data_IF_212978101211
#
_entry.id   IF_212978101211
#
_cell.length_a   1.000
_cell.length_b   1.000
_cell.length_c   1.000
_cell.angle_alpha   90.00
_cell.angle_beta   90.00
_cell.angle_gamma   90.00
#
_symmetry.space_group_name_H-M   'P 1'
#
loop_
_entity.id
_entity.type
_entity.pdbx_description
1 polymer ?
#
# COMPACT_ATOMS: atom_id res chain seq x y z
N UNK A 1 -6.75 -4.44 -7.16
CA UNK A 1 -7.78 -4.12 -6.79
C UNK A 1 -7.78 -2.71 -8.07
N UNK A 2 -6.92 -1.83 -7.80
CA UNK A 2 -6.93 -0.74 -9.35
C UNK A 2 -7.36 -1.51 -10.52
N UNK A 3 -6.80 -2.48 -10.90
CA UNK A 3 -6.56 -3.00 -12.42
C UNK A 3 -8.50 -3.28 -12.83
N UNK A 4 -9.04 -3.69 -11.42
CA UNK A 4 -10.66 -4.11 -11.63
C UNK A 4 -11.03 -3.32 -11.57
N UNK A 5 -11.05 -2.30 -10.87
CA UNK A 5 -12.28 -1.18 -10.65
C UNK A 5 -11.77 0.26 -11.96
N UNK A 6 -11.00 0.07 -12.57
CA UNK A 6 -10.71 1.06 -13.87
C UNK A 6 -10.85 0.31 -15.12
N UNK A 7 -11.18 -1.13 -15.38
CA UNK A 7 -11.23 -2.31 -16.17
C UNK A 7 -9.98 -1.79 -17.37
N UNK A 8 -9.05 -1.23 -17.03
CA UNK A 8 -8.14 -1.35 -17.75
C UNK A 8 -6.77 -2.52 -18.70
N UNK A 9 -7.12 -2.61 -19.69
CA UNK A 9 -6.95 -3.33 -20.44
C UNK A 9 -5.55 -4.04 -20.36
N UNK A 10 -4.64 -3.46 -20.20
CA UNK A 10 -3.63 -3.04 -19.99
C UNK A 10 -2.82 -3.67 -18.49
N UNK A 11 -3.62 -3.16 -17.72
CA UNK A 11 -3.49 -3.57 -15.98
C UNK A 11 -4.38 -4.91 -16.49
N UNK A 12 -5.20 -5.19 -16.63
CA UNK A 12 -5.94 -6.60 -16.46
C UNK A 12 -4.87 -7.75 -17.04
N UNK A 13 -4.69 -6.90 -18.39
CA UNK A 13 -3.88 -8.36 -19.15
C UNK A 13 -2.37 -8.55 -18.47
N UNK A 14 -1.94 -7.25 -18.04
CA UNK A 14 -0.85 -7.71 -16.74
C UNK A 14 -0.78 -8.77 -15.74
N UNK A 15 -1.93 -8.54 -15.33
CA UNK A 15 -2.04 -9.77 -14.34
C UNK A 15 -2.46 -11.13 -14.26
N UNK A 16 -3.27 -10.88 -15.81
CA UNK A 16 -3.72 -12.26 -16.35
C UNK A 16 -2.93 -13.35 -17.15
N UNK A 17 -1.62 -12.07 -17.08
CA UNK A 17 -0.38 -13.20 -17.75
C UNK A 17 0.93 -12.94 -16.86
N UNK A 18 0.21 -13.06 -15.62
CA UNK A 18 1.54 -13.07 -13.97
C UNK A 18 2.58 -12.45 -14.40
N UNK A 19 2.55 -11.16 -15.37
CA UNK A 19 3.46 -9.97 -15.26
C UNK A 19 3.27 -9.70 -13.89
N UNK A 20 4.86 -8.87 -13.54
CA UNK A 20 4.88 -8.01 -12.53
C UNK A 20 4.42 -6.17 -12.83
N UNK A 21 3.41 -5.69 -12.51
CA UNK A 21 2.55 -4.57 -12.80
C UNK A 21 3.58 -3.10 -12.83
N UNK A 22 4.21 -2.97 -11.75
CA UNK A 22 4.75 -1.55 -11.63
C UNK A 22 6.37 -2.08 -12.63
N UNK A 23 6.81 -3.32 -12.86
CA UNK A 23 7.90 -3.52 -14.40
C UNK A 23 6.77 -3.21 -15.75
N UNK A 24 5.14 -4.07 -15.84
CA UNK A 24 4.88 -3.36 -17.00
C UNK A 24 4.91 -1.59 -17.28
N UNK A 25 4.51 -1.28 -16.01
CA UNK A 25 4.16 0.15 -16.14
C UNK A 25 5.30 0.93 -16.11
N UNK A 26 6.54 0.77 -15.49
CA UNK A 26 7.69 1.31 -16.22
C UNK A 26 8.38 0.93 -17.80
N UNK A 27 8.22 -0.63 -18.13
CA UNK A 27 8.12 -0.86 -19.43
C UNK A 27 7.06 0.42 -20.34
N UNK A 28 6.24 0.71 -20.68
CA UNK A 28 5.46 1.70 -21.11
C UNK A 28 5.83 3.10 -20.89
N UNK A 29 5.71 3.21 -19.60
CA UNK A 29 6.13 4.74 -19.17
C UNK A 29 7.28 5.27 -19.50
N UNK A 30 8.48 4.35 -19.61
CA UNK A 30 10.11 4.86 -19.53
C UNK A 30 10.37 3.93 -21.36
N UNK A 31 9.48 3.29 -21.80
CA UNK A 31 9.93 2.51 -23.31
C UNK A 31 11.05 1.87 -22.91
N UNK A 32 11.10 1.14 -22.07
CA UNK A 32 12.13 0.15 -22.09
C UNK A 32 11.81 -1.15 -22.04
N UNK A 33 12.12 -2.53 -22.68
CA UNK A 33 11.72 -3.39 -22.69
C UNK A 33 11.27 -3.78 -21.29
N UNK A 34 10.21 -5.15 -21.00
CA UNK A 34 10.00 -5.10 -19.80
C UNK A 34 10.60 -6.12 -18.91
N UNK A 35 11.69 -6.58 -19.52
CA UNK A 35 13.04 -7.24 -18.77
C UNK A 35 13.52 -6.52 -18.10
N UNK A 36 14.04 -5.46 -18.76
CA UNK A 36 14.90 -4.24 -18.00
C UNK A 36 14.05 -3.26 -17.01
N UNK A 37 12.75 -3.67 -16.73
CA UNK A 37 12.13 -3.12 -15.55
C UNK A 37 11.91 -3.82 -14.38
N UNK A 38 12.47 -5.38 -14.52
CA UNK A 38 12.61 -6.40 -13.49
C UNK A 38 13.85 -6.10 -12.89
N UNK A 39 14.19 -6.62 -11.25
CA UNK A 39 14.79 -6.37 -10.30
C UNK A 39 15.70 -7.44 -10.49
N UNK A 40 15.15 -8.69 -10.97
CA UNK A 40 15.99 -9.94 -11.46
C UNK A 40 15.85 -10.15 -13.22
N UNK A 41 16.69 -10.03 -13.44
CA UNK A 41 16.53 -10.71 -14.99
C UNK A 41 15.52 -11.89 -15.35
N UNK A 42 14.37 -12.02 -15.85
CA UNK A 42 13.70 -13.46 -15.97
C UNK A 42 13.76 -14.49 -16.61
N UNK A 43 15.10 -14.55 -17.40
CA UNK A 43 15.68 -15.28 -18.04
C UNK A 43 16.78 -16.10 -17.19
N UNK A 44 17.83 -14.93 -17.09
CA UNK A 44 19.05 -15.47 -16.59
C UNK A 44 19.39 -15.21 -14.51
N UNK A 45 18.30 -14.54 -14.28
CA UNK A 45 18.25 -14.32 -12.95
C UNK A 45 19.21 -13.57 -12.52
N UNK A 46 20.12 -12.77 -13.20
CA UNK A 46 20.95 -11.53 -13.13
C UNK A 46 20.31 -10.30 -11.77
N UNK A 47 20.56 -9.74 -11.13
CA UNK A 47 20.44 -8.66 -10.54
C UNK A 47 20.75 -7.30 -11.19
N UNK A 48 19.49 -6.52 -11.70
CA UNK A 48 19.47 -5.37 -12.28
C UNK A 48 19.02 -4.28 -11.45
N UNK A 49 19.95 -3.39 -10.95
CA UNK A 49 20.00 -2.70 -10.14
C UNK A 49 19.06 -1.28 -10.88
N UNK A 50 19.52 -0.95 -12.33
CA UNK A 50 18.44 -0.22 -13.07
C UNK A 50 17.24 -0.72 -13.16
N UNK A 51 17.07 -2.06 -13.16
CA UNK A 51 15.85 -2.72 -13.44
C UNK A 51 14.44 -2.60 -11.91
N UNK A 52 15.69 -2.24 -11.25
CA UNK A 52 14.37 -2.42 -9.93
C UNK A 52 14.24 -0.70 -9.69
N UNK A 53 15.30 0.20 -10.13
CA UNK A 53 14.75 1.50 -10.07
C UNK A 53 13.57 2.04 -10.66
N UNK A 54 13.47 2.11 -12.03
CA UNK A 54 12.64 1.78 -12.92
C UNK A 54 11.50 1.01 -12.52
N UNK A 55 11.78 0.26 -11.83
CA UNK A 55 9.92 -0.61 -11.09
C UNK A 55 10.18 0.24 -9.81
N UNK A 56 10.86 0.87 -9.23
CA UNK A 56 10.60 1.78 -8.35
C UNK A 56 9.57 3.05 -8.38
N UNK A 57 10.18 3.75 -9.53
CA UNK A 57 10.12 5.09 -9.60
C UNK A 57 8.20 4.67 -10.50
N UNK A 58 8.11 3.84 -11.12
CA UNK A 58 6.59 3.01 -11.49
C UNK A 58 6.16 3.46 -10.49
N UNK A 59 6.43 2.19 -9.62
CA UNK A 59 5.20 2.43 -8.18
C UNK A 59 4.86 3.54 -7.06
N UNK A 60 6.06 4.46 -7.49
CA UNK A 60 5.86 5.55 -6.81
C UNK A 60 4.70 6.33 -7.75
N UNK A 61 4.61 6.06 -9.10
CA UNK A 61 3.87 7.70 -9.85
C UNK A 61 2.30 6.65 -9.78
N UNK A 62 2.27 5.41 -9.80
CA UNK A 62 0.88 4.91 -10.24
C UNK A 62 0.26 5.06 -8.54
N UNK A 63 0.96 5.06 -7.53
CA UNK A 63 0.74 5.18 -6.34
C UNK A 63 0.22 6.56 -6.02
N UNK A 64 1.21 7.56 -6.76
CA UNK A 64 0.99 8.72 -6.79
C UNK A 64 -0.04 9.25 -7.43
N UNK A 65 -0.46 8.65 -8.39
CA UNK A 65 -1.74 9.22 -9.32
C UNK A 65 -2.74 8.62 -8.98
N UNK A 66 -3.10 7.65 -8.23
CA UNK A 66 -4.31 6.67 -7.31
C UNK A 66 -4.76 7.61 -6.04
N UNK A 67 -3.69 7.52 -5.29
CA UNK A 67 -3.55 8.39 -4.20
C UNK A 67 -3.98 10.14 -4.14
N UNK A 68 -3.90 10.66 -5.34
CA UNK A 68 -4.02 12.14 -6.30
C UNK A 68 -3.04 13.25 -5.66
N UNK A 69 -1.85 12.51 -5.54
CA UNK A 69 -0.44 13.68 -5.28
C UNK A 69 -0.26 14.27 -6.70
N UNK A 70 0.04 15.91 -6.52
CA UNK A 70 0.58 16.48 -7.72
C UNK A 70 1.92 15.88 -7.82
N UNK A 71 1.94 16.74 -8.81
CA UNK A 71 3.19 16.50 -10.10
C UNK A 71 4.16 16.95 -9.62
N UNK A 72 4.11 18.08 -8.24
CA UNK A 72 5.48 18.51 -7.66
C UNK A 72 5.63 17.32 -7.06
N UNK A 73 4.58 16.89 -6.06
CA UNK A 73 5.10 16.25 -4.70
C UNK A 73 5.42 14.93 -5.83
N UNK A 74 5.13 14.26 -6.76
CA UNK A 74 5.81 13.68 -7.66
C UNK A 74 7.26 13.23 -7.89
N UNK A 75 7.75 14.77 -8.15
CA UNK A 75 8.88 15.44 -8.89
C UNK A 75 9.72 15.07 -7.31
N UNK A 76 9.21 15.65 -6.34
CA UNK A 76 10.07 15.50 -4.94
C UNK A 76 10.19 14.20 -4.93
N UNK A 77 9.29 13.24 -5.22
CA UNK A 77 9.81 11.69 -4.72
C UNK A 77 10.51 11.36 -5.29
N UNK A 78 10.34 11.60 -6.58
CA UNK A 78 11.07 10.52 -7.34
C UNK A 78 12.28 11.20 -7.84
N UNK A 79 12.73 12.81 -7.45
CA UNK A 79 14.02 13.30 -7.86
C UNK A 79 14.59 14.01 -6.70
N UNK A 80 13.95 14.12 -5.55
CA UNK A 80 14.41 15.07 -4.50
C UNK A 80 15.97 14.72 -4.00
N UNK A 81 16.55 13.55 -4.18
CA UNK A 81 18.04 13.82 -4.41
C UNK A 81 18.60 14.53 -5.11
N UNK A 82 18.05 14.80 -6.44
CA UNK A 82 18.83 15.67 -7.72
C UNK A 82 19.16 16.50 -7.58
N UNK A 83 19.96 16.78 -6.68
CA UNK A 83 20.43 18.38 -6.54
C UNK A 83 21.07 19.61 -7.62
N UNK A 84 21.12 18.46 -8.79
CA UNK A 84 21.36 19.60 -10.47
C UNK A 84 20.06 19.52 -10.76
N UNK A 85 19.09 19.36 -10.14
CA UNK A 85 17.49 20.03 -10.54
C UNK A 85 16.67 20.95 -9.68
N UNK A 86 16.03 22.09 -10.30
CA UNK A 86 15.09 23.21 -9.97
C UNK A 86 14.03 22.01 -9.59
N UNK A 87 13.01 22.42 -8.45
CA UNK A 87 11.93 22.11 -7.95
C UNK A 87 10.79 22.55 -9.58
N UNK A 88 11.10 23.57 -10.62
CA UNK A 88 10.27 23.45 -11.98
C UNK A 88 10.59 22.32 -12.54
N UNK A 89 11.86 21.83 -12.73
CA UNK A 89 12.64 20.97 -13.42
C UNK A 89 11.92 19.51 -13.26
N UNK A 90 12.26 19.17 -12.06
CA UNK A 90 11.47 17.93 -11.09
C UNK A 90 9.45 18.17 -11.22
N UNK A 91 9.44 19.47 -11.06
CA UNK A 91 7.66 19.14 -11.58
C UNK A 91 7.70 18.89 -12.85
N UNK A 92 8.02 19.09 -14.08
CA UNK A 92 8.26 19.31 -15.32
C UNK A 92 8.26 17.66 -15.86
N UNK A 93 9.73 17.06 -15.17
CA UNK A 93 9.96 15.83 -15.75
C UNK A 93 8.53 14.65 -15.18
N UNK A 94 7.97 14.82 -13.83
CA UNK A 94 7.34 14.36 -13.05
C UNK A 94 5.82 14.50 -14.38
N UNK A 95 5.74 15.59 -14.45
CA UNK A 95 4.35 15.51 -15.88
C UNK A 95 4.90 14.70 -17.08
N UNK A 96 5.66 15.21 -17.39
CA UNK A 96 6.15 13.84 -19.20
C UNK A 96 5.60 12.61 -18.49
N UNK A 97 5.92 12.26 -17.23
CA UNK A 97 5.60 10.42 -16.98
C UNK A 97 4.43 10.52 -16.25
N UNK A 98 4.31 11.40 -15.50
CA UNK A 98 2.21 11.22 -15.07
C UNK A 98 1.55 10.98 -16.74
N UNK A 99 1.89 11.81 -17.91
CA UNK A 99 0.98 11.89 -18.98
C UNK A 99 1.58 10.28 -19.34
N UNK A 100 2.87 10.16 -19.31
CA UNK A 100 2.78 9.04 -20.14
C UNK A 100 1.91 7.70 -19.62
N UNK A 101 2.23 7.74 -18.21
CA UNK A 101 1.45 6.34 -17.29
C UNK A 101 -0.25 6.26 -17.50
N UNK A 102 -0.37 7.64 -17.56
CA UNK A 102 -2.57 7.94 -17.99
C UNK A 102 -2.18 7.95 -19.19
N UNK A 103 -1.62 7.70 -20.31
CA UNK A 103 -1.58 7.96 -21.82
C UNK A 103 -1.83 6.04 -22.19
N UNK A 104 -0.87 5.90 -21.38
CA UNK A 104 -1.02 3.75 -21.27
C UNK A 104 -1.72 3.20 -20.75
N UNK A 105 -2.41 3.94 -19.90
CA UNK A 105 -3.69 3.15 -19.08
C UNK A 105 -4.86 4.24 -19.20
N UNK A 106 -5.69 4.49 -20.56
CA UNK A 106 -6.61 5.48 -20.13
C UNK A 106 -7.41 5.15 -19.50
N UNK A 107 -7.95 4.17 -19.53
CA UNK A 107 -9.35 3.59 -18.33
C UNK A 107 -8.73 3.98 -16.92
N UNK A 108 -8.02 4.16 -16.99
CA UNK A 108 -7.95 4.31 -15.22
C UNK A 108 -8.06 5.63 -15.15
N UNK A 109 -7.61 6.77 -16.56
CA UNK A 109 -8.14 8.26 -16.44
C UNK A 109 -8.96 8.59 -16.07
N UNK A 110 -10.01 7.96 -17.46
CA UNK A 110 -11.60 7.77 -17.26
C UNK A 110 -11.89 7.53 -15.98
N UNK A 111 -11.59 6.36 -14.93
CA UNK A 111 -11.87 6.36 -14.00
C UNK A 111 -11.94 7.74 -13.10
N UNK A 112 -10.11 8.10 -13.06
CA UNK A 112 -10.64 8.75 -11.69
C UNK A 112 -11.27 10.21 -11.83
N UNK A 113 -11.84 10.40 -13.28
CA UNK A 113 -12.89 11.39 -13.77
C UNK A 113 -14.08 11.32 -13.07
N UNK A 114 -14.25 9.65 -13.29
CA UNK A 114 -15.51 9.41 -12.72
C UNK A 114 -16.25 9.49 -11.55
N UNK A 115 -14.96 8.75 -10.85
CA UNK A 115 -15.28 9.01 -9.26
C UNK A 115 -15.27 10.21 -9.01
N UNK A 116 -14.70 11.34 -9.85
CA UNK A 116 -14.70 12.87 -9.15
C UNK A 116 -16.35 13.12 -9.23
N UNK A 117 -16.74 13.00 -10.91
CA UNK A 117 -18.18 13.48 -11.44
C UNK A 117 -19.28 12.81 -9.96
N UNK A 118 -19.02 11.49 -9.58
CA UNK A 118 -20.13 10.84 -9.07
C UNK A 118 -19.90 11.50 -7.75
N UNK A 119 -19.27 12.01 -7.50
CA UNK A 119 -19.33 12.71 -6.06
C UNK A 119 -19.46 13.83 -5.99
N UNK A 120 -19.09 14.54 -6.95
CA UNK A 120 -19.81 15.93 -6.90
C UNK A 120 -21.53 16.13 -7.28
N UNK A 121 -21.82 14.74 -8.11
CA UNK A 121 -23.06 14.66 -8.32
C UNK A 121 -24.28 14.29 -7.01
N UNK A 122 -23.32 13.83 -6.23
CA UNK A 122 -24.06 12.66 -4.95
C UNK A 122 -23.34 12.85 -3.88
N UNK A 123 -22.09 13.44 -3.75
CA UNK A 123 -21.80 13.75 -1.96
C UNK A 123 -21.16 12.36 -1.85
N UNK A 124 -21.18 11.66 -2.43
CA UNK A 124 -19.86 10.44 -2.08
C UNK A 124 -20.12 9.46 -3.20
N UNK A 125 -18.66 8.12 -2.99
CA UNK A 125 -18.68 7.57 -3.90
C UNK A 125 -18.85 5.91 -3.22
N UNK A 126 -18.67 5.23 -3.71
CA UNK A 126 -18.96 3.51 -3.71
C UNK A 126 -17.66 2.55 -3.78
N UNK A 127 -17.71 1.51 -2.53
CA UNK A 127 -16.95 0.55 -2.90
C UNK A 127 -17.11 -0.41 -4.42
N UNK A 128 -17.18 -2.04 -4.31
CA UNK A 128 -17.47 -2.71 -5.49
C UNK A 128 -18.60 -3.29 -4.58
N UNK A 129 -18.53 -3.29 -3.70
CA UNK A 129 -19.97 -4.10 -2.54
C UNK A 129 -20.62 -2.48 -2.01
N UNK A 130 -20.67 -1.81 -2.72
CA UNK A 130 -21.35 -0.54 -2.32
C UNK A 130 -21.66 0.13 -1.62
N UNK A 131 -20.57 -0.15 -0.15
CA UNK A 131 -20.19 1.02 0.70
C UNK A 131 -19.77 2.74 0.02
N UNK A 132 -20.81 3.16 0.49
CA UNK A 132 -20.66 4.38 0.50
C UNK A 132 -19.82 5.29 1.60
N UNK A 133 -18.55 6.32 0.63
CA UNK A 133 -17.44 7.03 1.03
C UNK A 133 -18.13 8.39 0.93
N UNK A 134 -18.65 9.11 1.88
CA UNK A 134 -19.53 10.67 1.79
C UNK A 134 -18.35 11.63 1.50
N UNK A 135 -18.28 12.38 0.92
CA UNK A 135 -17.27 13.68 0.13
C UNK A 135 -18.11 14.87 0.16
N UNK A 136 -18.95 15.46 1.02
CA UNK A 136 -19.52 16.37 1.06
C UNK A 136 -18.89 17.60 0.18
N UNK A 137 -17.60 17.56 0.48
CA UNK A 137 -16.54 19.05 -0.01
C UNK A 137 -16.41 18.86 -1.55
N UNK A 138 -16.72 17.78 -2.07
CA UNK A 138 -17.20 17.79 -3.47
C UNK A 138 -18.08 18.55 -4.25
N UNK A 139 -19.05 18.36 -3.34
CA UNK A 139 -20.57 19.37 -3.49
C UNK A 139 -20.30 21.31 -3.24
N UNK A 140 -19.46 21.63 -2.72
CA UNK A 140 -18.82 22.83 -2.89
C UNK A 140 -18.74 23.56 -4.03
N UNK A 141 -19.16 24.96 -3.63
CA UNK A 141 -18.60 25.52 -4.81
C UNK A 141 -17.35 26.40 -4.39
N UNK A 142 -16.15 26.38 -5.70
CA UNK A 142 -15.16 26.88 -5.53
C UNK A 142 -15.19 28.16 -4.37
N UNK A 143 -16.11 29.08 -5.10
CA UNK A 143 -15.94 30.36 -4.23
C UNK A 143 -17.49 30.61 -3.72
N UNK A 144 -17.80 30.57 -2.07
CA UNK A 144 -18.76 31.08 -2.05
C UNK A 144 -18.72 33.20 -1.52
N UNK A 145 -19.49 33.23 -1.75
CA UNK A 145 -19.95 34.72 -1.41
C UNK A 145 -20.78 35.13 -0.06
N UNK A 146 -20.42 36.07 1.25
CA UNK A 146 -21.38 36.67 1.97
C UNK A 146 -21.20 38.18 2.33
N UNK A 147 -22.52 38.09 2.97
CA UNK A 147 -21.84 39.36 3.32
C UNK A 147 -21.11 39.95 4.67
N UNK A 148 -20.09 40.95 4.57
CA UNK A 148 -19.62 40.93 5.60
C UNK A 148 -19.56 41.68 6.64
N UNK A 149 -19.06 42.53 7.31
CA UNK A 149 -19.74 43.93 8.17
C UNK A 149 -19.86 44.95 7.48
N UNK A 150 -20.94 45.73 7.53
CA UNK A 150 -20.46 46.86 6.83
C UNK A 150 -21.04 46.85 5.13
N UNK A 151 -21.36 45.27 4.85
CA UNK A 151 -22.09 45.45 3.27
C UNK A 151 -23.49 46.23 3.45
N UNK A 152 -23.79 46.51 2.27
CA UNK A 152 -25.11 47.51 2.25
C UNK A 152 -25.53 46.83 0.75
N UNK A 153 -26.69 46.16 1.22
CA UNK A 153 -27.47 45.49 -0.15
C UNK A 153 -27.99 46.26 -1.16
N UNK A 154 -27.80 46.66 -2.43
CA UNK A 154 -28.37 47.39 -3.10
C UNK A 154 -30.04 47.27 -3.57
N UNK A 155 -30.28 46.43 -2.90
CA UNK A 155 -31.44 46.18 -3.33
C UNK A 155 -32.60 46.23 -2.18
N UNK A 156 -32.15 46.95 -0.93
CA UNK A 156 -32.80 47.05 0.70
C UNK A 156 -33.47 48.58 -0.11
N UNK A 157 -35.29 48.65 0.04
CA UNK A 157 -36.29 49.57 -0.15
C UNK A 157 -36.04 49.88 1.56
N UNK A 158 -35.73 51.10 2.24
CA UNK A 158 -36.13 51.64 3.58
C UNK A 158 -37.50 51.61 3.85
N UNK A 159 -37.90 51.51 2.81
CA UNK A 159 -39.63 51.55 3.11
C UNK A 159 -41.06 50.80 3.17
N UNK A 160 -39.75 49.09 2.87
CA UNK A 160 -40.69 47.75 2.40
C UNK A 160 -39.70 47.00 3.63
N UNK A 161 -40.78 46.99 4.21
CA UNK A 161 -40.21 46.01 5.58
C UNK A 161 -39.74 44.65 5.13
N UNK A 162 -40.23 43.75 3.78
CA UNK A 162 -39.92 42.41 3.44
C UNK A 162 -38.71 43.15 2.77
N UNK A 163 -38.34 43.90 2.29
CA UNK A 163 -36.38 44.06 1.72
C UNK A 163 -35.73 43.75 3.31
N UNK A 164 -36.47 44.79 4.04
CA UNK A 164 -35.59 45.17 5.37
C UNK A 164 -34.85 44.09 5.94
N UNK A 165 -35.34 42.60 5.82
CA UNK A 165 -35.44 41.42 6.59
C UNK A 165 -34.03 40.81 5.50
N UNK A 166 -34.00 41.02 4.41
CA UNK A 166 -32.23 40.66 3.77
C UNK A 166 -30.99 41.85 3.68
N UNK A 167 -31.27 42.79 4.44
CA UNK A 167 -29.96 43.55 4.89
C UNK A 167 -28.40 43.34 4.99
N UNK A 168 -29.07 41.84 5.10
CA UNK A 168 -27.19 41.02 5.55
C UNK A 168 -27.04 40.15 4.23
N UNK A 169 -27.58 39.95 3.24
CA UNK A 169 -28.19 39.36 2.16
C UNK A 169 -27.72 39.67 0.92
N UNK A 170 -26.60 38.99 0.19
CA UNK A 170 -26.16 39.32 -1.50
C UNK A 170 -26.93 38.99 -1.94
N UNK A 171 -27.81 39.64 -3.20
CA UNK A 171 -28.36 39.62 -3.94
C UNK A 171 -28.31 38.46 -4.86
N UNK A 172 -28.37 37.51 -5.47
CA UNK A 172 -28.51 36.42 -6.23
C UNK A 172 -27.75 36.90 -7.52
N UNK A 173 -28.20 37.55 -8.21
CA UNK A 173 -28.03 38.14 -9.33
C UNK A 173 -26.15 38.67 -8.95
N UNK A 174 -25.61 39.45 -8.27
CA UNK A 174 -24.70 39.73 -7.70
C UNK A 174 -23.50 38.47 -7.52
N UNK A 175 -24.61 37.44 -6.48
CA UNK A 175 -23.56 36.42 -6.36
C UNK A 175 -23.32 35.22 -7.82
N UNK A 176 -24.29 35.65 -8.93
CA UNK A 176 -24.06 34.96 -9.94
C UNK A 176 -22.65 35.55 -10.95
N UNK A 177 -22.94 37.15 -10.97
CA UNK A 177 -21.69 37.84 -11.57
C UNK A 177 -20.79 37.94 -11.47
N UNK A 178 -20.27 37.45 -9.75
CA UNK A 178 -19.23 37.22 -9.33
C UNK A 178 -19.05 35.64 -9.31
N UNK A 179 -19.35 34.35 -9.58
CA UNK A 179 -19.19 33.27 -9.95
C UNK A 179 -18.94 33.38 -10.92
N UNK A 180 -18.97 34.33 -12.18
CA UNK A 180 -18.70 33.78 -13.63
C UNK A 180 -17.77 34.58 -13.88
N UNK A 181 -17.39 35.96 -13.07
CA UNK A 181 -16.15 36.84 -12.90
C UNK A 181 -15.15 36.03 -12.58
N UNK A 182 -15.15 35.11 -11.37
CA UNK A 182 -14.23 33.94 -10.30
C UNK A 182 -13.86 32.60 -11.37
N UNK A 183 -14.70 32.44 -12.33
CA UNK A 183 -14.62 31.35 -13.17
C UNK A 183 -13.87 32.01 -14.99
N UNK A 184 -13.85 32.98 -14.98
CA UNK A 184 -13.27 33.69 -15.79
C UNK A 184 -11.48 33.80 -15.47
N UNK A 185 -10.90 33.70 -14.23
CA UNK A 185 -9.61 34.14 -14.21
C UNK A 185 -8.68 33.11 -14.14
N UNK A 186 -7.76 33.41 -14.84
CA UNK A 186 -6.49 32.06 -15.56
C UNK A 186 -5.38 32.50 -14.34
N UNK A 187 -5.38 32.83 -13.81
CA UNK A 187 -4.10 33.37 -12.68
C UNK A 187 -4.82 33.77 -11.49
N UNK A 188 -3.83 33.03 -10.38
CA UNK A 188 -4.16 32.82 -8.86
C UNK A 188 -4.18 33.75 -8.50
N UNK A 189 -2.95 35.30 -9.05
CA UNK A 189 -2.67 36.94 -8.87
C UNK A 189 -4.11 37.78 -8.76
N UNK A 190 -4.79 37.45 -9.98
CA UNK A 190 -5.96 38.05 -10.54
C UNK A 190 -6.95 37.87 -9.19
N UNK A 191 -7.54 36.67 -9.07
CA UNK A 191 -8.17 36.23 -7.66
C UNK A 191 -8.06 36.59 -6.68
N UNK A 192 -6.69 36.63 -6.25
CA UNK A 192 -6.33 37.27 -5.05
C UNK A 192 -6.66 38.73 -4.17
N UNK A 193 -6.21 39.41 -5.70
CA UNK A 193 -6.16 40.70 -5.96
C UNK A 193 -7.92 40.88 -5.95
N UNK A 194 -8.63 40.61 -6.80
CA UNK A 194 -9.98 40.60 -6.54
C UNK A 194 -10.55 40.19 -4.98
N UNK A 195 -10.06 38.98 -4.46
CA UNK A 195 -10.66 38.74 -2.74
C UNK A 195 -10.54 40.20 -2.33
N UNK A 196 -9.17 40.71 -2.46
CA UNK A 196 -8.96 41.62 -1.38
C UNK A 196 -9.77 43.04 -1.71
N UNK A 197 -10.44 43.76 -2.81
CA UNK A 197 -11.32 44.23 -3.06
C UNK A 197 -12.55 44.02 -2.59
N UNK A 198 -12.87 42.72 -2.90
CA UNK A 198 -14.12 42.87 -2.21
C UNK A 198 -14.08 42.92 -1.02
N UNK A 199 -13.55 41.87 -0.19
CA UNK A 199 -13.53 42.05 1.16
C UNK A 199 -13.20 43.74 2.07
N UNK A 200 -12.13 44.50 1.15
CA UNK A 200 -12.20 45.82 1.83
C UNK A 200 -12.65 47.12 1.49
N UNK A 201 -12.94 46.81 0.04
CA UNK A 201 -14.19 48.12 -0.57
C UNK A 201 -15.75 47.69 -0.51
N UNK A 202 -15.99 46.58 -1.06
CA UNK A 202 -17.57 45.85 -1.03
C UNK A 202 -18.31 45.46 0.33
N UNK A 203 -17.24 45.28 1.05
CA UNK A 203 -17.87 44.27 2.43
C UNK A 203 -18.50 43.04 2.06
N UNK A 204 -17.71 42.34 1.19
CA UNK A 204 -18.32 40.96 0.64
C UNK A 204 -16.89 40.33 1.07
N UNK A 205 -17.63 38.95 2.01
CA UNK A 205 -16.53 38.06 2.71
C UNK A 205 -16.41 36.72 1.46
N UNK A 206 -14.94 36.52 0.96
CA UNK A 206 -14.90 35.50 -0.07
C UNK A 206 -14.55 34.03 0.65
N UNK A 207 -15.54 33.09 1.07
CA UNK A 207 -15.18 31.55 1.03
C UNK A 207 -14.16 30.95 -0.10
N UNK A 208 -12.72 30.84 -0.18
CA UNK A 208 -12.24 29.75 -0.66
C UNK A 208 -12.04 28.95 -0.74
N UNK A 209 -12.87 28.07 -1.19
CA UNK A 209 -13.29 25.96 -0.98
C UNK A 209 -11.81 25.82 -1.90
N UNK A 210 -11.36 26.00 -2.93
CA UNK A 210 -10.49 25.24 -3.64
C UNK A 210 -9.71 24.25 -3.21
N UNK A 211 -8.90 24.75 -1.84
CA UNK A 211 -8.03 23.49 -1.52
C UNK A 211 -9.12 22.43 -0.86
N UNK A 212 -9.98 22.56 -0.30
CA UNK A 212 -10.79 21.67 0.61
C UNK A 212 -11.28 20.38 -0.77
N UNK A 213 -12.03 21.28 -1.91
CA UNK A 213 -12.54 20.47 -3.37
C UNK A 213 -11.12 19.88 -3.97
N UNK A 214 -9.98 20.05 -4.22
CA UNK A 214 -8.56 19.63 -4.46
C UNK A 214 -8.36 18.60 -3.22
N UNK A 215 -8.69 18.63 -2.33
CA UNK A 215 -8.48 17.62 -1.36
C UNK A 215 -8.81 16.54 -1.46
N UNK A 216 -10.68 16.93 -1.65
CA UNK A 216 -11.93 15.76 -1.51
C UNK A 216 -11.70 14.58 -2.88
N UNK A 217 -11.03 15.96 -3.98
CA UNK A 217 -10.90 15.31 -5.12
C UNK A 217 -10.45 14.16 -5.07
N UNK A 218 -8.71 14.33 -4.75
CA UNK A 218 -7.57 13.22 -4.37
C UNK A 218 -8.43 11.82 -3.70
N UNK A 219 -9.66 12.16 -2.80
CA UNK A 219 -10.12 11.10 -2.04
C UNK A 219 -10.99 10.25 -2.45
N UNK A 220 -11.75 10.66 -3.60
CA UNK A 220 -12.64 10.05 -4.62
C UNK A 220 -11.96 8.70 -5.23
N UNK A 221 -11.26 8.50 -6.13
CA UNK A 221 -10.38 7.24 -6.49
C UNK A 221 -9.99 6.85 -5.37
N UNK A 222 -9.22 6.76 -4.34
CA UNK A 222 -8.91 6.43 -3.61
C UNK A 222 -9.71 5.63 -2.55
N UNK A 223 -10.97 6.35 -2.51
CA UNK A 223 -11.84 5.61 -0.90
C UNK A 223 -12.37 4.47 -1.91
N UNK A 224 -12.08 4.54 -2.96
CA UNK A 224 -13.22 3.13 -3.98
C UNK A 224 -11.99 2.01 -4.00
N UNK A 225 -10.92 2.69 -4.23
CA UNK A 225 -9.81 1.40 -4.69
C UNK A 225 -9.47 0.52 -3.14
N UNK A 226 -9.26 1.71 -2.08
CA UNK A 226 -8.73 1.14 -0.76
C UNK A 226 -9.70 0.25 0.65
N UNK A 227 -11.02 1.39 0.03
CA UNK A 227 -12.66 0.63 0.79
C UNK A 227 -12.98 -0.95 0.18
N UNK A 228 -12.27 -0.87 -1.21
CA UNK A 228 -12.58 -2.40 -1.99
C UNK A 228 -11.79 -3.27 -1.51
N UNK A 229 -10.65 -2.69 -1.53
CA UNK A 229 -9.21 -3.51 -0.86
C UNK A 229 -9.89 -4.19 0.02
N UNK A 230 -10.09 -3.33 0.86
CA UNK A 230 -10.41 -3.70 2.39
C UNK A 230 -11.66 -4.77 2.57
N UNK A 231 -12.64 -4.62 1.86
CA UNK A 231 -13.97 -5.78 1.63
C UNK A 231 -13.59 -6.96 1.13
N UNK A 232 -12.45 -6.39 0.32
CA UNK A 232 -11.68 -8.06 0.27
C UNK A 232 -11.20 -8.82 1.14
N UNK A 233 -10.41 -7.88 1.84
CA UNK A 233 -9.72 -8.53 3.27
C UNK A 233 -10.46 -9.60 4.26
N UNK A 234 -12.07 -8.82 4.37
CA UNK A 234 -12.88 -9.05 5.10
C UNK A 234 -13.78 -9.98 4.59
N UNK A 235 -13.97 -10.26 2.96
CA UNK A 235 -14.47 -11.79 2.71
C UNK A 235 -13.49 -12.71 3.10
N UNK A 236 -12.13 -12.79 3.11
CA UNK A 236 -10.94 -13.46 3.36
C UNK A 236 -11.69 -14.00 4.92
N UNK A 237 -11.35 -13.18 5.78
CA UNK A 237 -11.96 -13.28 6.99
C UNK A 237 -13.09 -14.24 7.22
N UNK A 238 -14.26 -14.04 6.33
CA UNK A 238 -15.10 -14.08 6.45
C UNK A 238 -15.21 -16.05 6.11
N UNK A 239 -14.20 -15.88 5.03
CA UNK A 239 -14.23 -17.48 4.19
C UNK A 239 -13.03 -18.56 5.40
N UNK A 240 -12.01 -17.83 6.08
CA UNK A 240 -11.47 -18.59 6.59
C UNK A 240 -12.37 -18.46 8.03
N UNK A 241 -13.14 -17.76 8.42
CA UNK A 241 -13.44 -18.10 10.00
C UNK A 241 -14.96 -19.24 10.01
N UNK A 242 -15.17 -19.42 8.25
CA UNK A 242 -16.48 -20.16 8.36
C UNK A 242 -16.07 -21.79 8.31
N UNK A 243 -14.58 -21.74 7.48
CA UNK A 243 -14.12 -22.77 6.74
C UNK A 243 -14.23 -24.24 7.67
N UNK A 244 -14.85 -24.99 7.71
CA UNK A 244 -15.04 -26.24 8.02
C UNK A 244 -13.76 -26.87 8.96
N UNK A 245 -12.67 -27.04 7.82
CA UNK A 245 -11.34 -27.70 7.56
C UNK A 245 -10.52 -26.64 8.89
N UNK A 246 -10.37 -25.16 8.65
CA UNK A 246 -9.51 -24.41 9.32
C UNK A 246 -10.00 -24.80 10.85
N UNK A 247 -11.26 -24.97 10.90
CA UNK A 247 -12.16 -24.81 12.24
C UNK A 247 -11.26 -26.16 13.12
N UNK A 248 -11.33 -27.18 11.75
CA UNK A 248 -10.66 -28.61 12.32
C UNK A 248 -10.01 -29.04 13.02
N UNK A 249 -8.31 -27.77 12.31
CA UNK A 249 -7.10 -28.04 12.35
C UNK A 249 -7.27 -27.06 13.41
N UNK A 250 -7.72 -26.41 14.01
CA UNK A 250 -7.58 -25.69 15.73
C UNK A 250 -7.15 -24.39 15.17
N UNK A 251 -7.62 -23.73 13.72
CA UNK A 251 -7.38 -22.49 13.37
C UNK A 251 -7.97 -21.19 13.75
N UNK A 252 -7.45 -20.08 14.22
CA UNK A 252 -8.27 -19.10 14.93
C UNK A 252 -7.44 -17.97 14.15
N UNK A 253 -8.50 -16.69 13.60
CA UNK A 253 -7.62 -15.77 12.86
C UNK A 253 -7.75 -14.67 14.35
N UNK A 254 -6.95 -14.06 14.33
CA UNK A 254 -6.39 -13.09 15.26
C UNK A 254 -6.69 -11.94 14.90
N UNK A 255 -6.42 -10.92 13.92
CA UNK A 255 -6.07 -9.59 13.26
C UNK A 255 -5.78 -9.28 12.20
N UNK A 256 -6.35 -8.39 11.23
CA UNK A 256 -6.05 -8.43 10.27
C UNK A 256 -5.16 -6.99 10.93
N UNK A 257 -3.84 -6.65 9.43
CA UNK A 257 -2.96 -6.16 9.22
C UNK A 257 -3.14 -5.72 8.03
N UNK A 258 -3.41 -4.61 7.27
CA UNK A 258 -3.88 -4.08 6.32
C UNK A 258 -4.64 -4.91 5.27
N UNK A 259 -3.89 -5.64 4.30
CA UNK A 259 -3.79 -7.10 3.30
C UNK A 259 -3.35 -8.35 4.40
N UNK A 260 -3.00 -8.62 5.28
CA UNK A 260 -2.01 -9.64 6.25
C UNK A 260 -3.53 -10.02 7.18
N UNK A 261 -3.38 -11.31 7.02
CA UNK A 261 -4.20 -12.10 7.98
C UNK A 261 -3.30 -12.19 9.15
N UNK A 262 -3.42 -12.25 10.43
CA UNK A 262 -2.65 -12.83 11.52
C UNK A 262 -3.64 -13.91 12.34
N UNK A 263 -2.95 -15.32 12.10
CA UNK A 263 -3.50 -16.09 12.60
C UNK A 263 -2.75 -17.15 12.73
N UNK A 264 -3.61 -18.07 14.33
CA UNK A 264 -2.94 -19.01 15.14
C UNK A 264 -3.54 -20.15 14.84
N UNK A 265 -2.72 -21.09 14.61
CA UNK A 265 -2.97 -22.64 14.66
C UNK A 265 -2.04 -23.54 15.42
N UNK A 266 -2.39 -24.70 16.03
CA UNK A 266 -1.45 -25.57 16.61
C UNK A 266 -0.55 -26.02 15.43
N UNK A 267 1.22 -25.76 16.33
CA UNK A 267 2.49 -26.32 15.66
C UNK A 267 2.07 -27.35 14.36
N UNK A 268 1.60 -28.29 15.24
CA UNK A 268 0.77 -29.70 14.56
C UNK A 268 0.46 -29.68 12.75
N UNK A 269 -0.22 -28.95 12.74
CA UNK A 269 -1.09 -28.09 11.57
C UNK A 269 -0.71 -27.45 10.87
N UNK A 270 0.57 -26.73 11.35
CA UNK A 270 0.77 -25.15 10.63
C UNK A 270 0.92 -25.44 9.11
N UNK A 271 1.59 -26.56 8.62
CA UNK A 271 1.98 -26.55 7.30
C UNK A 271 0.63 -26.57 6.48
N UNK A 272 -0.51 -27.23 6.96
CA UNK A 272 -1.85 -27.51 6.46
C UNK A 272 -2.40 -26.44 6.76
N UNK A 273 -2.44 -25.72 7.76
CA UNK A 273 -3.08 -24.34 8.37
C UNK A 273 -2.65 -23.51 7.02
N UNK A 274 -1.46 -23.41 6.92
CA UNK A 274 -1.04 -22.22 5.75
C UNK A 274 -1.50 -22.56 4.34
N UNK A 275 -1.67 -23.91 4.14
CA UNK A 275 -2.14 -24.27 2.75
C UNK A 275 -3.37 -23.52 2.86
N UNK A 276 -4.45 -24.25 3.59
CA UNK A 276 -5.45 -23.68 3.33
C UNK A 276 -5.89 -22.30 3.68
N UNK A 277 -5.16 -21.23 4.40
CA UNK A 277 -5.00 -20.04 4.82
C UNK A 277 -5.18 -19.60 3.03
N UNK A 278 -3.93 -19.78 2.53
CA UNK A 278 -3.56 -19.58 1.52
C UNK A 278 -4.81 -19.30 0.58
N UNK A 279 -5.30 -20.45 0.21
CA UNK A 279 -6.22 -21.05 -0.38
C UNK A 279 -7.67 -20.34 -0.19
N UNK A 280 -7.85 -19.89 1.09
CA UNK A 280 -9.30 -19.05 1.50
C UNK A 280 -9.08 -17.71 1.09
N UNK A 281 -7.68 -17.28 1.25
CA UNK A 281 -7.14 -16.19 1.14
C UNK A 281 -7.54 -15.26 -0.30
N UNK A 282 -6.99 -16.35 -0.96
CA UNK A 282 -6.69 -16.48 -2.66
C UNK A 282 -8.33 -16.87 -3.12
N UNK A 283 -9.00 -16.90 -2.84
CA UNK A 283 -10.74 -17.66 -3.41
C UNK A 283 -11.61 -16.72 -2.67
N UNK A 284 -11.02 -15.68 -1.85
CA UNK A 284 -11.76 -14.22 -1.49
C UNK A 284 -12.00 -13.45 -2.73
N UNK A 285 -11.05 -13.23 -3.52
CA UNK A 285 -10.97 -12.63 -4.90
C UNK A 285 -11.20 -13.14 -6.15
N UNK A 286 -12.22 -14.65 -5.96
CA UNK A 286 -12.57 -15.70 -7.47
C UNK A 286 -13.54 -14.41 -8.14
N UNK A 287 -14.16 -13.47 -7.96
CA UNK A 287 -14.92 -12.61 -8.36
C UNK A 287 -14.19 -11.53 -9.59
N UNK A 288 -12.77 -11.71 -9.49
CA UNK A 288 -12.02 -11.14 -10.18
C UNK A 288 -11.41 -11.34 -11.30
N UNK A 289 -11.71 -10.52 -12.36
CA UNK A 289 -10.82 -11.52 -14.02
C UNK A 289 -9.46 -11.93 -14.01
N UNK A 290 -8.74 -12.31 -13.04
CA UNK A 290 -7.28 -12.90 -12.22
C UNK A 290 -6.97 -12.76 -11.30
N UNK A 291 -6.19 -14.07 -11.14
CA UNK A 291 -5.49 -14.82 -9.25
C UNK A 291 -5.32 -13.51 -8.53
N UNK A 292 -5.41 -13.86 -7.51
CA UNK A 292 -4.78 -13.13 -6.60
C UNK A 292 -4.03 -14.57 -5.45
N UNK A 293 -3.12 -14.55 -5.46
CA UNK A 293 -2.12 -15.23 -4.95
C UNK A 293 -1.44 -14.52 -3.44
N UNK A 294 -1.84 -15.41 -2.28
CA UNK A 294 -1.72 -15.24 -0.99
C UNK A 294 -0.32 -15.96 -0.52
N UNK A 295 0.94 -15.47 -0.48
CA UNK A 295 2.04 -16.58 0.35
C UNK A 295 1.51 -16.04 1.89
N UNK A 296 1.76 -17.22 2.51
CA UNK A 296 1.40 -17.82 3.91
C UNK A 296 3.08 -17.99 4.48
N UNK A 297 3.51 -16.86 5.63
CA UNK A 297 4.63 -17.30 6.60
C UNK A 297 4.00 -17.98 7.89
N UNK A 298 4.68 -19.25 8.44
CA UNK A 298 4.64 -19.52 9.31
C UNK A 298 5.32 -18.97 10.36
N UNK A 299 5.40 -18.83 11.92
CA UNK A 299 6.41 -17.94 12.55
C UNK A 299 5.59 -18.51 14.18
N UNK A 300 6.61 -18.89 15.31
CA UNK A 300 6.28 -19.15 16.31
C UNK A 300 5.99 -17.74 17.53
N UNK A 301 6.14 -16.66 17.04
CA UNK A 301 5.77 -15.19 17.39
C UNK A 301 5.53 -14.29 16.53
N UNK A 302 4.86 -13.06 16.31
CA UNK A 302 4.62 -11.99 15.62
C UNK A 302 6.15 -11.10 15.75
N UNK A 303 6.97 -11.21 14.68
CA UNK A 303 8.50 -10.81 14.27
C UNK A 303 9.26 -12.17 15.20
N UNK A 304 8.98 -13.10 14.51
CA UNK A 304 9.95 -13.78 14.72
C UNK A 304 10.30 -14.60 13.27
N UNK A 305 11.36 -15.11 13.07
CA UNK A 305 11.71 -16.02 12.11
C UNK A 305 10.96 -17.35 11.82
N UNK A 306 10.68 -17.49 10.14
CA UNK A 306 10.09 -18.76 10.08
C UNK A 306 10.37 -19.51 10.36
N UNK A 307 9.32 -20.33 10.70
CA UNK A 307 9.22 -21.75 11.56
C UNK A 307 9.66 -22.26 10.76
N UNK A 308 10.84 -23.55 11.29
CA UNK A 308 11.05 -24.65 10.33
C UNK A 308 10.65 -25.75 9.65
N UNK A 309 8.66 -25.58 9.65
CA UNK A 309 8.45 -26.32 8.77
C UNK A 309 8.12 -25.78 7.08
N UNK A 310 9.27 -24.88 7.30
CA UNK A 310 9.85 -24.57 5.68
C UNK A 310 11.12 -24.65 5.62
N UNK A 311 11.66 -25.69 6.95
CA UNK A 311 13.11 -26.11 6.87
C UNK A 311 12.84 -27.58 7.25
N UNK A 312 14.17 -28.41 6.48
CA UNK A 312 14.42 -29.87 6.79
C UNK A 312 14.76 -30.14 8.24
N UNK A 313 13.99 -30.40 9.07
CA UNK A 313 14.11 -31.08 10.28
C UNK A 313 15.73 -32.17 10.00
N UNK A 314 16.79 -31.93 10.39
CA UNK A 314 17.73 -33.25 10.37
C UNK A 314 17.65 -34.16 11.00
N UNK A 315 18.06 -35.66 11.14
CA UNK A 315 17.88 -36.83 11.06
C UNK A 315 18.74 -37.16 12.27
N UNK A 316 20.07 -36.63 12.20
CA UNK A 316 21.25 -36.84 12.86
C UNK A 316 22.16 -34.96 12.88
N UNK A 317 22.96 -35.01 13.60
CA UNK A 317 24.29 -34.45 13.38
C UNK A 317 25.57 -35.13 13.83
N UNK A 318 25.66 -36.25 13.42
CA UNK A 318 26.90 -37.01 13.64
C UNK A 318 27.74 -36.34 12.87
N UNK A 319 27.54 -36.04 11.52
CA UNK A 319 28.39 -35.92 10.31
C UNK A 319 27.36 -34.33 9.85
N UNK A 320 28.01 -33.36 10.23
CA UNK A 320 27.97 -32.11 9.69
C UNK A 320 27.82 -31.88 7.88
N UNK A 321 28.87 -32.86 7.42
CA UNK A 321 29.88 -32.85 5.86
C UNK A 321 27.89 -33.14 4.98
N UNK A 322 27.39 -33.87 5.26
CA UNK A 322 25.77 -34.76 4.99
C UNK A 322 24.85 -33.21 5.14
N UNK A 323 24.72 -32.53 6.11
CA UNK A 323 23.10 -31.83 6.09
C UNK A 323 22.87 -30.67 5.02
N UNK A 324 21.39 -31.17 4.36
CA UNK A 324 21.81 -30.18 3.70
C UNK A 324 21.68 -28.61 4.03
N UNK A 325 21.65 -27.71 2.96
CA UNK A 325 21.56 -26.10 3.02
C UNK A 325 20.17 -26.03 4.44
N UNK A 326 18.93 -26.71 4.46
CA UNK A 326 17.54 -26.82 4.41
C UNK A 326 17.87 -27.36 6.21
N UNK A 327 18.62 -28.50 6.60
CA UNK A 327 18.41 -28.92 7.57
C UNK A 327 19.68 -28.16 8.13
N UNK A 328 20.90 -27.25 7.60
CA UNK A 328 21.67 -26.39 8.35
C UNK A 328 20.64 -25.50 8.90
N UNK A 329 19.70 -24.52 8.06
CA UNK A 329 18.90 -23.36 8.52
C UNK A 329 18.23 -23.89 9.32
N UNK A 330 17.47 -25.10 9.51
CA UNK A 330 16.70 -25.67 10.97
C UNK A 330 17.30 -25.23 12.29
N UNK A 331 18.77 -25.81 12.09
CA UNK A 331 19.45 -25.94 13.20
C UNK A 331 20.21 -24.29 14.01
N UNK A 332 20.15 -23.10 12.84
CA UNK A 332 20.79 -22.03 12.77
C UNK A 332 19.38 -21.18 13.35
N UNK A 333 17.95 -21.62 12.79
CA UNK A 333 16.82 -21.01 13.60
C UNK A 333 16.61 -21.15 14.94
N UNK A 334 16.86 -23.12 15.13
CA UNK A 334 16.74 -23.46 16.34
C UNK A 334 17.95 -23.06 17.50
N UNK A 335 18.83 -22.12 17.25
CA UNK A 335 20.00 -21.40 17.76
C UNK A 335 19.63 -20.24 17.90
N UNK A 336 19.17 -19.40 17.11
CA UNK A 336 18.53 -18.19 16.82
C UNK A 336 18.05 -17.77 17.81
N UNK A 337 16.69 -18.52 18.11
CA UNK A 337 15.48 -18.59 18.58
C UNK A 337 15.77 -19.12 20.16
N UNK A 338 17.32 -19.87 20.30
CA UNK A 338 17.85 -19.55 21.93
C UNK A 338 18.91 -19.22 22.02
N UNK A 339 18.80 -17.67 21.35
CA UNK A 339 19.27 -15.94 21.92
C UNK A 339 21.29 -16.54 21.60
N UNK A 340 21.54 -17.59 20.36
CA UNK A 340 22.54 -17.77 20.13
C UNK A 340 23.50 -16.89 19.21
N UNK A 341 24.46 -16.06 19.04
CA UNK A 341 24.89 -14.82 18.13
C UNK A 341 25.34 -15.74 16.67
N UNK A 342 24.47 -16.26 16.09
CA UNK A 342 24.83 -16.91 14.57
C UNK A 342 25.55 -15.92 13.70
N UNK A 343 26.65 -16.10 13.45
CA UNK A 343 27.76 -15.52 12.30
C UNK A 343 26.31 -14.97 11.20
N UNK A 344 26.93 -14.13 10.62
CA UNK A 344 26.23 -13.44 9.23
C UNK A 344 27.54 -13.87 8.23
N UNK A 345 27.14 -14.53 7.32
CA UNK A 345 27.83 -15.10 5.86
C UNK A 345 27.54 -13.91 4.90
N UNK A 346 28.52 -12.80 4.73
CA UNK A 346 27.87 -11.45 3.62
C UNK A 346 29.05 -12.32 2.62
N UNK A 347 27.96 -12.48 1.42
CA UNK A 347 28.37 -12.33 0.18
C UNK A 347 28.57 -11.11 -0.61
N UNK A 348 30.00 -11.02 -1.40
CA UNK A 348 29.51 -9.84 -1.74
C UNK A 348 28.97 -9.42 -2.77
N UNK A 349 27.88 -8.03 -2.61
CA UNK A 349 27.24 -7.72 -3.40
C UNK A 349 25.91 -8.08 -3.00
N UNK A 350 25.59 -8.93 -2.03
CA UNK A 350 24.12 -9.14 -1.95
C UNK A 350 23.75 -8.84 -0.92
N UNK A 351 22.98 -8.47 -0.99
CA UNK A 351 21.87 -7.69 0.75
C UNK A 351 21.29 -8.61 1.35
N UNK A 352 21.38 -8.96 2.37
CA UNK A 352 21.28 -10.22 2.93
C UNK A 352 19.80 -9.59 3.46
N UNK A 353 18.61 -10.28 3.44
CA UNK A 353 17.02 -10.05 3.59
C UNK A 353 16.77 -11.22 4.54
N UNK A 354 15.70 -10.95 5.19
CA UNK A 354 15.01 -11.87 6.24
C UNK A 354 15.83 -12.47 6.47
N UNK A 355 15.99 -13.96 6.72
CA UNK A 355 16.35 -14.95 8.01
C UNK A 355 17.99 -15.11 7.63
N UNK A 356 18.28 -14.79 6.45
CA UNK A 356 19.84 -15.00 6.24
C UNK A 356 20.16 -13.59 7.05
N UNK A 357 19.72 -12.72 7.15
CA UNK A 357 20.52 -11.55 7.72
C UNK A 357 20.05 -11.66 9.00
N UNK A 358 20.18 -12.56 9.89
CA UNK A 358 19.80 -12.77 11.33
C UNK A 358 21.12 -13.97 11.17
N UNK A 359 21.58 -14.79 10.59
CA UNK A 359 22.60 -15.74 10.44
C UNK A 359 21.83 -17.14 10.14
N UNK A 360 20.58 -17.22 9.60
CA UNK A 360 19.90 -18.33 9.02
C UNK A 360 20.21 -18.58 7.88
N UNK A 361 20.99 -18.65 7.24
CA UNK A 361 21.25 -19.04 5.52
C UNK A 361 21.66 -20.31 5.50
N UNK A 362 21.48 -21.39 5.80
CA UNK A 362 21.92 -22.42 5.52
C UNK A 362 23.71 -23.25 4.93
N UNK A 363 24.37 -22.35 6.05
CA UNK A 363 25.76 -22.13 5.49
C UNK A 363 26.45 -22.38 7.05
N UNK A 364 26.89 -24.04 6.87
CA UNK A 364 27.69 -24.08 8.20
C UNK A 364 28.80 -23.71 8.90
N UNK A 365 29.21 -23.25 9.55
CA UNK A 365 30.53 -22.72 10.80
C UNK A 365 30.97 -23.12 11.58
N UNK A 366 32.19 -23.24 11.92
CA UNK A 366 32.49 -23.58 13.38
C UNK A 366 31.97 -23.22 14.65
N UNK A 367 31.71 -21.76 14.60
CA UNK A 367 30.79 -21.48 15.40
C UNK A 367 29.21 -22.61 15.69
N UNK A 368 29.21 -22.70 14.81
CA UNK A 368 27.72 -23.86 15.67
C UNK A 368 27.79 -25.02 15.68
N UNK A 369 29.35 -25.45 15.50
CA UNK A 369 30.02 -26.78 16.38
C UNK A 369 30.43 -26.62 17.54
N UNK A 370 30.82 -25.47 18.30
CA UNK A 370 30.72 -24.62 19.71
C UNK A 370 29.32 -24.49 19.99
N UNK A 371 28.47 -23.89 19.53
CA UNK A 371 27.10 -23.18 19.90
C UNK A 371 26.17 -24.48 20.35
N UNK A 372 26.54 -25.81 19.19
CA UNK A 372 25.60 -27.21 19.72
C UNK A 372 26.61 -27.79 20.77
N UNK A 373 27.46 -27.85 21.11
CA UNK A 373 28.64 -28.72 21.98
C UNK A 373 28.66 -27.72 22.87
N UNK A 374 28.38 -26.66 23.60
CA UNK A 374 27.94 -26.13 24.34
C UNK A 374 26.45 -25.80 24.85
N UNK A 375 25.50 -26.18 23.87
CA UNK A 375 24.08 -26.62 24.23
C UNK A 375 23.92 -28.27 25.44
N UNK A 376 24.58 -28.73 24.25
CA UNK A 376 24.58 -30.19 24.76
C UNK A 376 25.27 -30.73 26.24
N UNK A 377 26.12 -29.64 26.39
CA UNK A 377 26.67 -29.87 27.89
C UNK A 377 26.15 -28.90 29.02
N UNK A 378 25.76 -28.07 28.69
CA UNK A 378 25.11 -27.32 29.58
C UNK A 378 23.43 -27.96 29.99
N UNK A 379 23.16 -28.51 28.83
CA UNK A 379 21.81 -29.46 29.10
C UNK A 379 22.08 -30.50 29.33
N UNK A 380 23.42 -31.33 29.69
CA UNK A 380 23.55 -32.65 29.84
C UNK A 380 22.98 -33.68 29.31
N UNK A 381 22.92 -33.74 27.89
CA UNK A 381 22.27 -34.74 26.95
C UNK A 381 23.66 -35.13 26.30
N UNK A 382 22.84 -35.91 24.80
CA UNK A 382 23.50 -36.51 24.32
C UNK A 382 23.65 -36.29 23.09
N UNK A 383 24.49 -36.16 21.69
CA UNK A 383 24.00 -36.03 20.51
C UNK A 383 22.90 -36.04 19.52
N UNK A 384 22.84 -37.65 19.86
CA UNK A 384 21.62 -38.73 19.43
C UNK A 384 20.06 -37.49 19.89
N UNK A 385 20.01 -37.00 21.26
CA UNK A 385 18.89 -36.32 21.86
C UNK A 385 18.91 -34.95 21.58
N UNK A 386 19.80 -34.47 21.20
CA UNK A 386 19.79 -32.82 20.93
C UNK A 386 18.46 -32.42 20.20
N UNK A 387 18.74 -33.01 18.75
CA UNK A 387 17.66 -32.46 17.84
C UNK A 387 16.09 -32.34 18.48
N UNK A 388 15.43 -33.41 18.94
CA UNK A 388 13.91 -33.40 19.72
C UNK A 388 14.59 -32.67 21.09
N UNK A 389 15.69 -32.31 21.86
CA UNK A 389 15.47 -31.13 22.64
C UNK A 389 15.88 -29.82 22.43
N UNK A 390 16.46 -29.29 21.63
CA UNK A 390 16.51 -28.40 20.92
C UNK A 390 15.33 -27.90 20.38
N UNK A 391 14.30 -28.60 19.54
CA UNK A 391 13.23 -28.11 19.13
C UNK A 391 12.25 -28.44 20.23
N UNK A 392 12.12 -29.25 21.26
CA UNK A 392 10.98 -29.32 22.40
C UNK A 392 11.76 -27.60 22.88
N UNK A 393 12.76 -27.21 23.22
CA UNK A 393 13.00 -25.62 24.27
C UNK A 393 12.89 -25.05 23.37
N UNK A 394 13.01 -24.74 21.89
CA UNK A 394 12.44 -23.42 20.96
C UNK A 394 10.72 -23.76 21.29
N UNK A 395 9.90 -24.46 21.31
CA UNK A 395 8.48 -24.45 21.04
C UNK A 395 7.92 -24.55 22.16
N UNK A 396 8.31 -25.02 23.18
CA UNK A 396 7.92 -25.31 24.47
C UNK A 396 8.27 -24.03 25.55
N UNK A 397 9.26 -23.61 25.52
CA UNK A 397 9.85 -22.21 26.43
C UNK A 397 9.40 -21.07 25.25
N UNK A 398 9.50 -20.64 24.47
CA UNK A 398 8.43 -19.55 23.87
C UNK A 398 7.12 -19.97 24.03
N UNK A 399 6.51 -21.09 24.06
CA UNK A 399 4.92 -20.98 24.59
C UNK A 399 5.00 -20.41 25.89
N UNK A 400 5.98 -20.32 26.85
CA UNK A 400 5.60 -19.97 28.75
C UNK A 400 6.21 -18.43 28.47
N UNK A 401 6.15 -17.70 27.62
CA UNK A 401 6.22 -16.35 27.87
C UNK A 401 5.10 -16.05 26.95
N UNK A 402 4.47 -16.30 28.42
CA UNK A 402 2.84 -15.49 28.36
C UNK A 402 2.69 -13.83 28.91
#
# INVERSE_FOLDING_TARGET
MTAFVSQDPNMVGAFKNGKDIYATIASLAFNYPYEECMEFNPITGANQPEGKERRGQAKVIVLGITYGMTTMTIGDSLFGKRKDMTSEEKTAEAQKIYDAVLNAFPNLKDFIKKSEDTARRYGYVETILGRRRHIPDMQLKPYEFKAGKGYINPDIDPLDPKTLSKTNEIPERIVRKLEKEFASYKYKGQIYKRIKQLEEIEHIKVINNTNKIAKASRKCCNSIIQGSAAELTKIAILKVFNDPEWKALGGRVLLPVHDELIAEIPIRNAKKGGEILSRLMSEAGNFLPFKINCDVTTTLRWYGLAYPCVYTKPTSIEDYSKLTESEIAWLQYHLFELEYALPIHKKEGVKLEGDAALGVDGEWSDEMDRFITEYISKNKISKEEFIDHIEYKVVYDLQKIK
#
